data_IF_125517028613
#
_entry.id   IF_125517028613
#
_cell.length_a   1.000
_cell.length_b   1.000
_cell.length_c   1.000
_cell.angle_alpha   90.00
_cell.angle_beta   90.00
_cell.angle_gamma   90.00
#
_symmetry.space_group_name_H-M   'P 1'
#
loop_
_entity.id
_entity.type
_entity.pdbx_description
1 polymer ?
#
# COMPACT_ATOMS: atom_id res chain seq x y z
N UNK A 1 4.71 -5.84 6.11
CA UNK A 1 3.60 -6.79 5.57
C UNK A 1 2.21 -5.87 6.15
N UNK A 2 1.16 -5.56 5.37
CA UNK A 2 0.14 -5.11 5.61
C UNK A 2 -0.71 -6.23 4.97
N UNK A 3 -1.90 -7.23 5.76
CA UNK A 3 -2.72 -7.98 5.06
C UNK A 3 -4.06 -7.59 5.27
N UNK A 4 -4.95 -7.70 4.14
CA UNK A 4 -6.32 -6.63 4.17
C UNK A 4 -7.16 -7.74 3.20
N UNK A 5 -8.25 -7.87 2.97
CA UNK A 5 -9.33 -8.16 2.53
C UNK A 5 -10.26 -7.04 1.91
N UNK A 6 -10.04 -7.55 0.33
CA UNK A 6 -10.56 -6.53 -0.72
C UNK A 6 -11.48 -6.77 -1.61
N UNK A 7 -13.03 -6.85 -1.77
CA UNK A 7 -13.81 -6.58 -2.72
C UNK A 7 -14.11 -5.96 -4.48
N UNK A 8 -14.63 -6.00 -4.69
CA UNK A 8 -14.96 -5.94 -6.13
C UNK A 8 -14.82 -3.96 -6.34
N UNK A 9 -14.32 -3.49 -6.61
CA UNK A 9 -14.41 -1.93 -6.46
C UNK A 9 -13.71 -1.24 -5.25
N UNK A 10 -13.37 -1.97 -4.49
CA UNK A 10 -12.85 -1.70 -2.92
C UNK A 10 -11.03 -1.35 -3.52
N UNK A 11 -9.98 -0.25 -3.36
CA UNK A 11 -8.96 -0.12 -3.33
C UNK A 11 -7.54 0.34 -2.14
N UNK A 12 -6.88 0.34 -3.28
CA UNK A 12 -5.26 0.79 -2.03
C UNK A 12 -4.94 1.98 -2.62
N UNK A 13 -4.25 2.75 -1.93
CA UNK A 13 -3.66 3.62 -2.26
C UNK A 13 -2.46 3.83 -1.97
N UNK A 14 -0.95 4.12 -2.53
CA UNK A 14 0.21 3.67 -2.82
C UNK A 14 0.87 4.62 -2.21
N UNK A 15 1.79 5.69 -2.06
CA UNK A 15 2.18 6.82 -2.10
C UNK A 15 3.31 7.16 -0.80
N UNK A 16 4.29 7.75 -1.07
CA UNK A 16 5.23 8.19 -0.16
C UNK A 16 4.89 9.04 1.01
N UNK A 17 5.19 8.43 2.05
CA UNK A 17 4.76 9.09 3.06
C UNK A 17 5.29 10.38 3.29
N UNK A 18 4.16 11.54 3.84
CA UNK A 18 4.41 12.63 4.11
C UNK A 18 5.59 13.07 5.23
N UNK A 19 6.31 12.59 6.19
CA UNK A 19 7.75 12.96 6.74
C UNK A 19 8.98 12.26 5.86
N UNK A 20 8.57 11.87 4.83
CA UNK A 20 10.29 11.54 3.55
C UNK A 20 10.97 12.86 3.66
N UNK A 21 12.08 12.72 3.73
CA UNK A 21 13.20 13.78 3.19
C UNK A 21 12.75 14.01 1.40
N UNK A 22 12.34 15.33 1.21
CA UNK A 22 11.90 15.61 -0.22
C UNK A 22 13.05 15.47 -1.13
N UNK A 23 14.45 15.30 -0.46
CA UNK A 23 15.64 15.02 -1.36
C UNK A 23 16.02 13.42 -1.67
N UNK A 24 15.04 13.02 -0.90
CA UNK A 24 15.54 11.70 -0.75
C UNK A 24 15.38 10.50 -2.82
N UNK A 25 16.55 10.23 -2.47
CA UNK A 25 16.42 9.65 -4.34
C UNK A 25 15.77 8.28 -4.42
N UNK A 26 15.14 8.28 -5.34
CA UNK A 26 14.46 6.58 -5.66
C UNK A 26 15.30 5.51 -4.83
N UNK A 27 16.67 5.66 -5.56
CA UNK A 27 17.86 4.56 -4.84
C UNK A 27 17.58 3.99 -3.44
N UNK A 28 17.19 5.19 -2.50
CA UNK A 28 17.11 5.48 -1.13
C UNK A 28 15.58 4.77 -0.49
N UNK A 29 14.94 5.53 -1.75
CA UNK A 29 13.29 4.90 -1.17
C UNK A 29 13.21 3.48 -1.00
N UNK A 30 13.78 2.99 -2.07
CA UNK A 30 13.79 1.31 -2.72
C UNK A 30 14.54 0.97 -2.09
N UNK A 31 15.73 1.33 -1.47
CA UNK A 31 16.73 0.45 -0.77
C UNK A 31 16.28 -0.69 0.12
N UNK A 32 15.65 -0.48 0.79
CA UNK A 32 14.68 -1.90 1.53
C UNK A 32 14.20 -2.87 0.81
N UNK A 33 14.09 -2.42 -0.35
CA UNK A 33 13.42 -3.32 -1.75
C UNK A 33 12.36 -3.26 -2.63
N UNK A 34 11.74 -3.66 -3.27
CA UNK A 34 10.92 -3.11 -4.15
C UNK A 34 8.96 -3.38 -3.08
N UNK A 35 8.35 -2.91 -4.13
CA UNK A 35 6.90 -3.20 -3.31
C UNK A 35 6.24 -4.76 -4.08
N UNK A 36 6.12 -5.40 -3.15
CA UNK A 36 5.39 -6.86 -3.75
C UNK A 36 3.71 -6.51 -3.23
N UNK A 37 2.83 -7.14 -4.57
CA UNK A 37 1.58 -7.33 -4.22
C UNK A 37 1.09 -8.57 -4.46
N UNK A 38 0.95 -9.44 -3.62
CA UNK A 38 0.31 -10.88 -3.57
C UNK A 38 -0.74 -11.30 -2.82
N UNK A 39 -1.64 -11.92 -3.63
CA UNK A 39 -3.51 -12.68 -3.47
C UNK A 39 -2.50 -13.89 -2.45
N UNK A 40 -3.07 -13.29 -1.37
CA UNK A 40 -3.02 -15.12 -0.25
C UNK A 40 -4.13 -15.73 -0.55
N UNK A 41 -5.49 -15.29 -0.86
CA UNK A 41 -6.81 -16.09 -0.53
C UNK A 41 -7.49 -15.83 -1.73
N UNK A 42 -8.32 -16.18 -2.21
CA UNK A 42 -9.30 -15.54 -3.23
C UNK A 42 -10.65 -16.59 -2.67
N UNK A 43 -12.03 -15.90 -2.09
CA UNK A 43 -13.11 -16.64 -2.09
C UNK A 43 -14.17 -15.65 -3.02
N UNK A 44 -15.21 -15.95 -2.90
CA UNK A 44 -16.48 -15.74 -3.48
C UNK A 44 -16.65 -14.11 -3.32
N UNK A 45 -16.49 -13.09 -4.34
CA UNK A 45 -16.54 -11.85 -3.97
C UNK A 45 -15.22 -11.20 -3.21
N UNK A 46 -14.27 -11.58 -2.42
CA UNK A 46 -13.16 -10.92 -1.76
C UNK A 46 -11.99 -11.80 -1.80
N UNK A 47 -10.62 -10.97 -1.61
CA UNK A 47 -9.55 -11.36 -2.29
C UNK A 47 -8.93 -10.53 -0.79
N UNK A 48 -7.94 -11.54 -0.33
CA UNK A 48 -6.93 -11.50 0.37
C UNK A 48 -5.44 -11.39 -0.19
N UNK A 49 -5.73 -9.63 -0.18
CA UNK A 49 -4.03 -8.96 -0.22
C UNK A 49 -3.28 -8.85 0.38
N UNK A 50 -1.96 -9.26 0.30
CA UNK A 50 -0.94 -8.95 1.12
C UNK A 50 0.21 -7.72 0.31
N UNK A 51 0.51 -7.07 0.91
CA UNK A 51 1.13 -5.41 0.48
C UNK A 51 2.53 -5.56 1.49
N UNK A 52 3.68 -5.76 0.81
CA UNK A 52 4.89 -5.34 1.34
C UNK A 52 5.23 -4.16 0.46
N UNK A 53 6.14 -3.29 1.14
CA UNK A 53 6.77 -1.86 0.68
C UNK A 53 7.83 -1.69 1.64
N UNK A 54 8.83 -1.00 1.45
CA UNK A 54 9.71 0.07 2.58
C UNK A 54 8.76 0.71 3.34
N UNK A 55 9.60 1.13 4.38
CA UNK A 55 8.61 1.96 5.97
C UNK A 55 8.60 3.47 5.44
N UNK A 56 8.94 4.14 4.23
CA UNK A 56 9.15 5.32 3.48
C UNK A 56 7.65 5.25 2.51
N UNK A 57 6.70 4.05 2.59
CA UNK A 57 6.14 4.38 1.27
C UNK A 57 4.55 3.91 2.45
N UNK A 58 3.46 5.02 2.22
CA UNK A 58 2.31 4.82 2.47
C UNK A 58 1.26 3.72 2.29
N UNK A 59 0.34 3.27 2.70
CA UNK A 59 -0.58 2.08 2.34
C UNK A 59 -1.88 2.46 2.83
N UNK A 60 -2.50 3.03 1.92
CA UNK A 60 -3.93 2.98 2.59
C UNK A 60 -5.26 2.58 1.87
N UNK A 61 -6.36 2.74 2.70
CA UNK A 61 -7.55 1.95 2.44
C UNK A 61 -8.58 3.14 1.83
N UNK A 62 -8.87 2.89 0.52
CA UNK A 62 -8.91 4.17 -0.49
C UNK A 62 -9.90 4.77 0.54
N UNK A 63 -11.24 3.80 1.71
CA UNK A 63 -12.38 3.96 2.18
C UNK A 63 -11.88 4.98 2.98
N UNK A 64 -10.57 4.93 3.84
CA UNK A 64 -10.62 5.65 4.52
C UNK A 64 -9.50 6.95 4.07
N UNK A 65 -9.16 7.26 2.98
CA UNK A 65 -8.45 8.16 2.70
C UNK A 65 -9.30 9.81 2.01
N UNK A 66 -10.95 9.23 2.45
CA UNK A 66 -11.81 10.31 2.19
C UNK A 66 -12.52 10.53 3.61
N UNK A 67 -11.72 11.69 4.29
CA UNK A 67 -12.36 12.81 5.15
C UNK A 67 -11.35 13.76 5.29
N UNK A 68 -11.21 14.90 4.08
CA UNK A 68 -11.03 16.26 4.33
C UNK A 68 -11.98 16.84 2.95
N UNK A 69 -12.80 17.10 4.27
CA UNK A 69 -13.79 18.63 4.01
C UNK A 69 -13.85 19.67 3.39
#
# INVERSE_FOLDING_TARGET
>A
MLVLDRKSGESVLIFPDDQINPEMTVKELFSQGPISISVKYKDTGTVKLAIKAPGAIKILREELGLHTS
#
